data_IF_711904504345
#
_entry.id   IF_711904504345
#
_cell.length_a   1.000
_cell.length_b   1.000
_cell.length_c   1.000
_cell.angle_alpha   90.00
_cell.angle_beta   90.00
_cell.angle_gamma   90.00
#
_symmetry.space_group_name_H-M   'P 1'
#
loop_
_entity.id
_entity.type
_entity.pdbx_description
1 polymer ?
#
# COMPACT_ATOMS: atom_id res chain seq x y z
N UNK A 1 -23.54 -8.01 36.91
CA UNK A 1 -23.19 -6.48 35.68
C UNK A 1 -22.86 -5.77 37.39
N UNK A 2 -21.09 -5.57 37.36
CA UNK A 2 -20.84 -4.59 37.38
C UNK A 2 -21.19 -2.98 36.93
N UNK A 3 -21.54 -1.88 37.70
CA UNK A 3 -22.02 -0.67 37.31
C UNK A 3 -21.26 -0.34 36.21
N UNK A 4 -21.90 0.57 34.84
CA UNK A 4 -21.20 1.41 33.72
C UNK A 4 -20.13 2.23 34.62
N UNK A 5 -19.20 2.07 34.84
CA UNK A 5 -17.85 3.13 35.91
C UNK A 5 -18.85 4.32 35.97
N UNK A 6 -18.63 4.93 36.59
CA UNK A 6 -19.24 6.05 37.13
C UNK A 6 -18.28 6.98 36.46
N UNK A 7 -18.37 8.10 35.83
CA UNK A 7 -17.51 8.98 35.31
C UNK A 7 -16.71 9.59 36.03
N UNK A 8 -15.08 9.41 35.90
CA UNK A 8 -13.79 10.31 36.83
C UNK A 8 -14.50 11.85 36.81
N UNK A 9 -13.79 12.68 37.53
CA UNK A 9 -14.71 14.10 37.39
C UNK A 9 -13.45 14.65 35.87
N UNK A 10 -11.57 13.59 36.24
CA UNK A 10 -11.03 14.29 34.82
C UNK A 10 -12.03 14.08 33.56
N UNK A 11 -12.16 13.10 33.40
CA UNK A 11 -13.03 12.45 31.96
C UNK A 11 -13.78 13.63 31.45
N UNK A 12 -15.20 13.97 32.79
CA UNK A 12 -16.16 14.82 32.69
C UNK A 12 -15.26 16.16 32.06
N UNK A 13 -13.75 16.67 32.49
CA UNK A 13 -13.47 17.89 32.11
C UNK A 13 -12.76 17.83 30.69
N UNK A 14 -12.52 16.75 29.71
CA UNK A 14 -11.80 16.33 28.60
C UNK A 14 -13.51 16.57 27.65
N UNK A 15 -14.65 16.04 28.22
CA UNK A 15 -16.05 16.28 27.56
C UNK A 15 -16.44 16.84 27.99
N UNK A 16 -16.52 18.35 27.80
CA UNK A 16 -17.30 19.54 27.90
C UNK A 16 -18.77 19.77 27.64
N UNK A 17 -19.57 20.50 28.52
CA UNK A 17 -20.85 20.62 27.65
C UNK A 17 -20.91 21.47 26.06
N UNK A 18 -19.65 22.64 25.94
CA UNK A 18 -19.64 23.10 24.68
C UNK A 18 -19.59 22.02 23.63
N UNK A 19 -18.44 21.10 23.45
CA UNK A 19 -18.68 20.15 22.37
C UNK A 19 -19.63 19.61 22.52
N UNK A 20 -20.22 18.74 23.35
CA UNK A 20 -21.49 18.11 23.06
C UNK A 20 -22.20 18.95 22.19
N UNK A 21 -23.04 19.86 22.90
CA UNK A 21 -23.84 21.07 22.53
C UNK A 21 -23.56 21.20 20.75
N UNK A 22 -22.15 21.47 20.56
CA UNK A 22 -21.49 21.80 19.36
C UNK A 22 -21.62 20.63 17.78
N UNK A 23 -21.17 19.47 18.81
CA UNK A 23 -21.47 17.88 17.50
C UNK A 23 -22.12 17.69 17.67
N UNK A 24 -23.38 17.75 18.51
CA UNK A 24 -25.14 17.66 18.41
C UNK A 24 -26.00 18.03 17.45
N UNK A 25 -25.51 19.77 17.54
CA UNK A 25 -26.24 20.67 16.37
C UNK A 25 -25.51 20.33 15.56
N UNK A 26 -23.98 19.61 14.67
CA UNK A 26 -23.55 19.59 13.64
C UNK A 26 -24.23 18.65 12.57
N UNK A 27 -25.50 17.54 13.78
CA UNK A 27 -25.60 16.15 13.56
C UNK A 27 -27.01 16.37 13.05
N UNK A 28 -27.68 17.57 13.69
CA UNK A 28 -28.70 17.86 13.51
C UNK A 28 -29.66 17.52 14.70
N UNK A 29 -29.48 17.12 15.87
CA UNK A 29 -29.68 16.46 16.80
C UNK A 29 -29.90 17.81 18.01
N UNK A 30 -31.08 17.71 18.22
CA UNK A 30 -31.53 19.15 18.94
C UNK A 30 -31.65 18.14 20.90
N UNK A 31 -30.48 18.78 21.61
CA UNK A 31 -30.49 17.62 22.85
C UNK A 31 -30.83 19.60 23.77
N UNK A 32 -32.15 18.71 25.20
CA UNK A 32 -32.38 19.98 25.41
C UNK A 32 -31.45 19.77 26.62
N UNK A 33 -31.05 21.07 26.93
CA UNK A 33 -30.40 22.14 27.68
C UNK A 33 -30.40 21.20 29.08
N UNK A 34 -31.63 20.44 29.87
CA UNK A 34 -31.68 19.72 30.62
C UNK A 34 -30.46 18.55 30.87
N UNK A 35 -30.52 18.31 29.77
CA UNK A 35 -30.04 16.28 29.38
C UNK A 35 -28.85 16.54 29.31
N UNK A 36 -27.86 17.93 28.90
CA UNK A 36 -26.50 17.97 28.60
C UNK A 36 -25.49 17.06 30.06
N UNK A 37 -25.90 17.48 31.07
CA UNK A 37 -25.19 16.83 32.20
C UNK A 37 -25.54 15.19 31.95
N UNK A 38 -26.51 14.98 31.98
CA UNK A 38 -26.41 13.33 31.51
C UNK A 38 -26.04 12.90 30.61
N UNK A 39 -25.71 13.45 29.37
CA UNK A 39 -25.35 12.80 28.11
C UNK A 39 -23.62 13.09 28.21
N UNK A 40 -23.07 14.32 29.56
CA UNK A 40 -21.67 14.13 29.63
C UNK A 40 -21.48 12.93 30.43
N UNK A 41 -22.30 12.57 31.49
CA UNK A 41 -21.67 11.66 32.32
C UNK A 41 -21.69 9.97 31.35
N UNK A 42 -22.94 10.35 30.73
CA UNK A 42 -22.66 9.14 29.53
C UNK A 42 -21.22 9.22 29.08
N UNK A 43 -21.53 10.00 27.87
CA UNK A 43 -19.78 9.80 27.01
C UNK A 43 -18.84 9.63 28.02
N UNK A 44 -18.54 10.48 29.08
CA UNK A 44 -17.56 10.37 30.01
C UNK A 44 -16.71 9.11 30.63
N UNK A 45 -18.63 8.01 30.55
CA UNK A 45 -18.20 6.77 31.46
C UNK A 45 -17.34 5.44 30.06
N UNK A 46 -18.05 6.08 28.75
CA UNK A 46 -17.03 5.59 27.75
C UNK A 46 -15.80 5.51 27.90
N UNK A 47 -15.31 6.50 28.32
CA UNK A 47 -13.64 7.01 28.32
C UNK A 47 -12.78 5.98 29.18
N UNK A 48 -13.32 5.27 30.03
CA UNK A 48 -12.35 4.26 30.36
C UNK A 48 -12.26 3.05 29.95
N UNK A 49 -13.01 2.58 28.91
CA UNK A 49 -13.21 1.68 28.09
C UNK A 49 -12.11 2.13 27.00
N UNK A 50 -12.20 3.68 26.33
CA UNK A 50 -11.24 4.29 25.07
C UNK A 50 -9.89 3.93 25.86
N UNK A 51 -9.62 4.21 27.20
CA UNK A 51 -8.31 4.14 27.90
C UNK A 51 -7.97 3.18 28.16
N UNK A 52 -8.49 2.03 28.10
CA UNK A 52 -8.52 0.46 28.40
C UNK A 52 -8.00 0.19 26.99
N UNK A 53 -8.36 0.58 25.84
CA UNK A 53 -7.67 0.27 24.59
C UNK A 53 -6.82 0.95 24.28
N UNK A 54 -6.83 1.90 24.17
CA UNK A 54 -5.49 2.89 24.16
C UNK A 54 -4.17 2.79 24.92
N UNK A 55 -4.04 2.13 26.07
CA UNK A 55 -3.35 1.73 26.90
C UNK A 55 -2.87 0.25 26.69
N UNK A 56 -3.39 -0.41 25.46
CA UNK A 56 -3.24 -1.95 24.88
C UNK A 56 -2.29 -1.56 24.22
N UNK A 57 -1.00 -2.53 24.08
CA UNK A 57 0.47 -2.61 23.30
C UNK A 57 -0.15 -2.03 21.74
N UNK A 58 -0.07 -1.57 20.97
CA UNK A 58 0.04 -1.56 19.84
C UNK A 58 -0.05 -2.80 19.21
N UNK A 59 -0.70 -3.48 18.60
CA UNK A 59 -0.70 -4.96 17.54
C UNK A 59 -0.14 -4.44 15.92
N UNK A 60 1.08 -4.07 15.97
CA UNK A 60 2.03 -3.98 14.59
C UNK A 60 3.02 -5.05 14.78
N UNK A 61 2.91 -5.58 13.30
CA UNK A 61 3.79 -6.39 13.18
C UNK A 61 4.96 -5.93 13.14
N UNK A 62 6.27 -6.62 13.89
CA UNK A 62 7.95 -6.11 13.99
C UNK A 62 7.87 -6.59 12.72
N UNK A 63 9.34 -5.26 12.32
CA UNK A 63 10.26 -5.48 11.22
C UNK A 63 11.35 -6.70 12.11
N UNK A 64 11.97 -7.99 11.18
CA UNK A 64 13.19 -8.70 11.50
C UNK A 64 13.88 -7.47 11.16
N UNK A 65 14.89 -7.03 11.99
CA UNK A 65 16.05 -6.32 10.96
C UNK A 65 17.49 -6.80 11.29
N UNK A 66 17.30 -8.05 11.68
CA UNK A 66 18.61 -9.06 12.17
C UNK A 66 18.12 -9.72 10.82
N UNK A 67 17.40 -9.93 10.10
CA UNK A 67 17.08 -11.15 8.83
C UNK A 67 16.84 -10.33 7.83
N UNK A 68 16.47 -8.74 8.06
CA UNK A 68 16.34 -7.10 6.95
C UNK A 68 17.02 -6.11 7.32
N UNK A 69 18.76 -6.35 7.09
CA UNK A 69 19.20 -5.27 7.07
C UNK A 69 19.29 -3.92 6.35
N UNK A 70 18.51 -2.90 6.90
CA UNK A 70 18.58 -1.68 5.92
C UNK A 70 20.02 -1.01 5.64
N UNK A 71 20.56 -1.01 4.27
CA UNK A 71 21.69 -0.40 4.52
C UNK A 71 21.91 0.57 3.59
N UNK A 72 22.69 1.83 3.71
CA UNK A 72 22.31 2.63 2.67
C UNK A 72 21.02 3.85 2.25
N UNK A 73 20.28 3.86 3.52
CA UNK A 73 19.30 4.58 3.30
C UNK A 73 19.32 5.89 3.65
N UNK A 74 19.20 6.68 2.52
CA UNK A 74 19.62 8.15 1.59
C UNK A 74 18.55 8.75 0.26
N UNK A 75 18.40 9.91 0.81
CA UNK A 75 17.81 10.53 -0.23
C UNK A 75 18.79 10.62 -1.24
N UNK A 76 18.29 10.69 -2.73
CA UNK A 76 19.51 10.69 -3.68
C UNK A 76 20.06 12.16 -4.33
N UNK A 77 21.10 12.25 -4.29
CA UNK A 77 21.96 13.61 -4.72
C UNK A 77 21.37 14.00 -5.86
N UNK A 78 20.76 15.37 -6.27
CA UNK A 78 20.39 16.18 -7.94
C UNK A 78 20.98 15.13 -9.09
N UNK A 79 22.26 15.09 -8.85
CA UNK A 79 22.70 14.58 -10.09
C UNK A 79 22.52 12.51 -10.40
N UNK A 80 21.61 12.33 -9.24
CA UNK A 80 21.23 10.75 -9.18
C UNK A 80 19.55 10.53 -9.40
N UNK A 81 18.98 11.78 -8.87
CA UNK A 81 17.39 12.04 -9.23
C UNK A 81 17.08 13.23 -10.23
N UNK A 82 17.90 13.06 -11.18
CA UNK A 82 16.98 13.61 -12.76
C UNK A 82 16.14 12.83 -13.23
N UNK A 83 15.08 14.31 -13.20
CA UNK A 83 13.58 14.31 -13.24
C UNK A 83 12.30 13.79 -12.14
N UNK A 84 13.74 13.80 -10.97
CA UNK A 84 12.91 13.68 -9.60
C UNK A 84 11.88 12.67 -8.48
N UNK A 85 12.62 11.92 -9.75
CA UNK A 85 11.29 10.14 -9.59
C UNK A 85 11.55 9.40 -8.04
N UNK A 86 12.50 9.92 -7.74
CA UNK A 86 12.86 9.41 -6.25
C UNK A 86 13.17 10.18 -5.23
N UNK A 87 12.16 9.38 -4.04
CA UNK A 87 12.11 10.46 -2.76
C UNK A 87 13.25 9.77 -1.61
N UNK A 88 13.31 8.27 -1.62
CA UNK A 88 14.44 7.82 -0.66
C UNK A 88 15.46 7.04 -1.74
N UNK A 89 16.24 6.08 -1.88
CA UNK A 89 16.81 4.81 -1.89
C UNK A 89 17.62 4.09 -0.45
N UNK A 90 16.81 3.19 -0.63
CA UNK A 90 17.76 1.61 0.11
C UNK A 90 17.61 0.33 -0.63
N UNK A 91 18.87 -0.20 0.28
CA UNK A 91 19.22 -1.17 -0.58
C UNK A 91 18.96 -2.32 0.77
N UNK A 92 18.00 -3.19 0.18
CA UNK A 92 17.74 -3.86 1.42
C UNK A 92 18.40 -5.65 1.00
N UNK A 93 18.87 -6.72 1.41
CA UNK A 93 19.21 -7.50 1.07
C UNK A 93 18.10 -8.84 0.94
N UNK A 94 18.02 -8.79 -0.40
CA UNK A 94 17.22 -9.93 -0.49
C UNK A 94 17.32 -11.59 -1.05
N UNK A 95 16.67 -12.28 -1.12
CA UNK A 95 16.91 -13.63 -1.57
C UNK A 95 17.86 -14.21 -2.65
N UNK A 96 18.99 -15.26 -2.45
CA UNK A 96 20.48 -15.25 -3.27
C UNK A 96 19.83 -15.83 -4.20
N UNK A 97 18.98 -16.80 -4.58
CA UNK A 97 18.46 -17.45 -5.68
C UNK A 97 16.73 -17.04 -5.84
N UNK A 98 16.27 -17.08 -6.62
CA UNK A 98 14.90 -16.97 -6.81
C UNK A 98 14.41 -15.77 -8.34
N UNK A 99 13.14 -15.87 -8.95
CA UNK A 99 12.61 -15.92 -9.75
C UNK A 99 13.04 -14.02 -9.92
N UNK A 100 13.60 -13.27 -8.54
CA UNK A 100 14.24 -12.15 -8.66
C UNK A 100 15.43 -11.53 -8.77
N UNK A 101 16.32 -12.74 -9.04
CA UNK A 101 17.61 -12.65 -8.44
C UNK A 101 18.09 -10.95 -9.51
N UNK A 102 18.78 -10.54 -8.71
CA UNK A 102 19.64 -9.22 -9.63
C UNK A 102 18.66 -8.56 -9.88
N UNK A 103 17.34 -8.43 -9.63
CA UNK A 103 16.56 -7.16 -10.15
C UNK A 103 16.28 -5.86 -9.07
N UNK A 104 16.40 -4.75 -9.77
CA UNK A 104 15.85 -3.59 -8.72
C UNK A 104 14.18 -3.50 -8.83
N UNK A 105 13.66 -3.05 -7.29
CA UNK A 105 12.60 -2.83 -7.56
C UNK A 105 12.17 -1.47 -6.61
N UNK A 106 11.62 -0.78 -7.71
CA UNK A 106 10.93 0.62 -7.15
C UNK A 106 9.42 0.65 -6.25
N UNK A 107 9.25 0.61 -5.10
CA UNK A 107 7.87 0.66 -4.55
C UNK A 107 7.49 2.21 -4.50
N UNK A 108 6.23 2.27 -5.21
CA UNK A 108 5.59 3.40 -4.77
C UNK A 108 4.85 3.57 -3.28
N UNK A 109 5.16 5.01 -2.91
CA UNK A 109 4.47 5.58 -1.39
C UNK A 109 3.17 5.99 -2.38
N UNK A 110 2.24 4.76 -1.57
CA UNK A 110 0.96 5.46 -1.35
C UNK A 110 0.62 5.94 -0.15
N UNK A 111 0.09 7.42 -0.25
CA UNK A 111 0.10 8.32 0.94
C UNK A 111 -0.90 8.28 1.87
N UNK A 112 0.07 8.39 2.83
CA UNK A 112 -1.00 8.16 3.91
C UNK A 112 -1.67 9.63 4.22
N UNK A 113 -2.78 10.05 4.06
CA UNK A 113 -3.16 11.31 3.72
C UNK A 113 -2.60 12.86 4.76
N UNK A 114 -2.78 14.06 4.64
CA UNK A 114 -2.91 14.54 5.46
C UNK A 114 -3.33 14.47 7.01
N UNK A 115 -4.45 13.93 6.82
CA UNK A 115 -5.28 13.65 8.20
C UNK A 115 -4.90 13.00 9.31
N UNK A 116 -3.97 11.78 8.77
CA UNK A 116 -3.12 11.41 9.73
C UNK A 116 -1.89 12.08 10.47
N UNK A 117 -1.63 13.04 10.02
CA UNK A 117 -0.49 13.98 10.37
C UNK A 117 -0.79 14.29 11.29
N UNK A 118 -1.86 14.87 11.77
CA UNK A 118 -2.45 15.76 12.79
C UNK A 118 -3.08 15.08 14.22
N UNK A 119 -3.22 13.64 13.91
CA UNK A 119 -3.59 12.96 15.12
C UNK A 119 -2.39 12.38 15.24
N UNK A 120 -1.19 12.31 15.17
CA UNK A 120 0.51 11.70 15.57
C UNK A 120 1.41 12.87 15.63
N UNK A 121 0.91 13.83 16.48
CA UNK A 121 1.17 14.84 16.83
C UNK A 121 2.93 14.66 17.23
N UNK A 122 3.83 15.70 16.82
CA UNK A 122 5.17 15.31 16.57
C UNK A 122 5.67 14.75 15.22
N UNK A 123 7.56 14.97 15.30
CA UNK A 123 7.98 15.01 13.80
C UNK A 123 8.64 13.67 13.69
N UNK A 124 7.90 12.71 14.06
CA UNK A 124 7.97 10.93 13.89
C UNK A 124 7.91 10.80 12.33
N UNK A 125 7.85 11.10 11.22
CA UNK A 125 7.67 10.79 9.87
C UNK A 125 8.63 10.31 9.53
N UNK A 126 9.68 9.68 10.19
CA UNK A 126 10.60 8.45 8.90
C UNK A 126 10.17 7.08 9.32
N UNK A 127 9.70 7.11 10.78
CA UNK A 127 9.78 5.28 11.41
C UNK A 127 8.77 4.43 10.79
N UNK A 128 7.26 5.16 10.42
CA UNK A 128 6.23 4.41 10.75
C UNK A 128 5.92 4.69 9.16
N UNK A 129 6.29 5.36 8.01
CA UNK A 129 6.02 4.86 6.53
C UNK A 129 7.02 3.32 6.36
N UNK A 130 8.58 3.95 6.54
CA UNK A 130 9.38 2.64 6.34
C UNK A 130 9.19 1.55 6.88
N UNK A 131 8.21 1.34 8.22
CA UNK A 131 8.18 -0.02 9.32
C UNK A 131 6.73 -0.42 8.11
N UNK A 132 5.76 0.49 7.62
CA UNK A 132 4.82 -0.54 6.67
C UNK A 132 5.19 -0.59 5.41
N UNK A 133 6.15 -0.51 5.25
CA UNK A 133 6.92 -0.66 4.02
C UNK A 133 7.78 -1.76 3.97
N UNK A 134 8.62 -1.88 5.25
CA UNK A 134 9.44 -2.96 5.92
C UNK A 134 8.28 -4.17 5.32
N UNK A 135 6.96 -3.95 6.52
CA UNK A 135 6.56 -5.48 6.67
C UNK A 135 5.85 -6.06 5.33
N UNK A 136 5.71 -5.21 4.02
CA UNK A 136 5.12 -5.47 3.20
C UNK A 136 6.57 -6.37 2.68
N UNK A 137 7.29 -6.26 2.85
CA UNK A 137 8.63 -6.28 1.89
C UNK A 137 9.25 -7.52 3.26
N UNK A 138 8.89 -7.61 4.12
CA UNK A 138 9.47 -8.99 4.74
C UNK A 138 8.11 -10.28 4.72
N UNK A 139 7.21 -10.06 4.53
CA UNK A 139 5.94 -11.00 3.86
C UNK A 139 6.58 -11.18 2.75
N UNK A 140 6.42 -10.37 1.38
CA UNK A 140 7.46 -10.64 0.11
C UNK A 140 8.57 -11.47 0.20
N UNK A 141 9.13 -11.25 1.15
CA UNK A 141 10.42 -12.11 1.35
C UNK A 141 10.51 -13.44 1.98
N UNK A 142 9.53 -13.44 2.81
CA UNK A 142 9.42 -14.96 3.65
C UNK A 142 8.38 -15.51 2.34
N UNK A 143 7.18 -15.46 1.42
CA UNK A 143 6.95 -15.89 0.67
C UNK A 143 8.35 -16.30 -0.46
N UNK A 144 9.05 -15.46 -1.02
CA UNK A 144 10.05 -15.79 -2.04
C UNK A 144 10.45 -17.42 -1.46
N UNK A 145 11.12 -17.18 0.24
CA UNK A 145 11.64 -18.42 0.81
C UNK A 145 10.60 -19.57 0.09
N UNK A 146 9.45 -19.34 0.48
CA UNK A 146 8.51 -21.03 0.27
C UNK A 146 8.32 -21.51 -1.46
N UNK A 147 9.28 -20.56 -2.29
CA UNK A 147 9.56 -21.28 -3.71
C UNK A 147 10.34 -22.49 -3.93
N UNK A 148 10.00 -23.36 -4.57
CA UNK A 148 10.88 -24.71 -4.46
C UNK A 148 12.22 -24.24 -5.23
N UNK A 149 12.74 -22.91 -5.28
CA UNK A 149 13.90 -22.77 -6.23
C UNK A 149 14.80 -21.77 -5.20
N UNK A 150 13.98 -21.42 -4.21
CA UNK A 150 15.43 -20.31 -2.94
C UNK A 150 15.82 -21.13 -2.01
N UNK A 151 16.98 -21.90 -2.44
CA UNK A 151 17.14 -22.75 -1.36
C UNK A 151 19.24 -21.68 -0.96
N UNK A 152 19.28 -20.63 -0.12
CA UNK A 152 20.49 -20.07 0.15
C UNK A 152 20.35 -19.31 1.58
N UNK A 153 21.07 -18.91 2.04
CA UNK A 153 21.25 -17.43 2.87
C UNK A 153 22.90 -17.03 2.11
N UNK A 154 22.73 -15.65 2.11
CA UNK A 154 23.84 -14.98 2.03
C UNK A 154 24.44 -13.84 0.84
N UNK A 155 23.58 -13.18 0.91
CA UNK A 155 23.89 -11.43 -0.05
C UNK A 155 23.82 -11.74 -2.08
N UNK A 156 23.56 -11.01 -2.72
CA UNK A 156 22.38 -10.52 -2.58
C UNK A 156 21.69 -10.13 -3.96
N UNK A 157 20.16 -9.25 -3.94
CA UNK A 157 20.03 -7.67 -4.06
C UNK A 157 18.26 -7.89 -3.81
N UNK A 158 17.72 -7.06 -3.08
CA UNK A 158 16.07 -6.75 -3.75
C UNK A 158 16.50 -4.53 -3.01
N UNK A 159 16.56 -4.27 -4.34
CA UNK A 159 16.90 -2.84 -4.12
C UNK A 159 15.36 -2.09 -4.32
N UNK A 160 15.18 -1.46 -2.95
CA UNK A 160 13.91 -0.88 -2.83
C UNK A 160 13.94 0.42 -2.90
N UNK A 161 12.93 1.03 -3.71
CA UNK A 161 13.30 2.33 -4.18
C UNK A 161 11.62 3.17 -3.63
N UNK A 162 11.79 4.15 -2.71
CA UNK A 162 10.69 4.65 -2.27
C UNK A 162 10.29 6.74 -3.24
N UNK A 163 9.06 6.24 -3.45
CA UNK A 163 8.75 7.47 -4.50
C UNK A 163 7.62 7.76 -4.04
N UNK A 164 8.13 8.93 -3.26
CA UNK A 164 7.14 10.57 -3.48
C UNK A 164 8.01 11.50 -2.78
N UNK A 165 8.42 12.82 -3.74
CA UNK A 165 9.04 13.99 -3.30
C UNK A 165 8.27 14.70 -2.73
N UNK A 166 8.17 14.95 -1.53
CA UNK A 166 7.30 15.29 -0.10
C UNK A 166 8.34 16.92 0.71
N UNK A 167 9.36 17.44 -0.01
CA UNK A 167 10.01 18.71 0.33
C UNK A 167 10.22 19.60 -0.89
N UNK A 168 9.55 20.52 0.16
CA UNK A 168 9.57 21.79 0.19
C UNK A 168 10.23 22.89 -1.48
N UNK A 169 9.35 22.44 -2.27
CA UNK A 169 9.32 23.29 -3.55
C UNK A 169 8.10 23.73 -3.79
N UNK A 170 7.08 24.06 -2.69
CA UNK A 170 6.03 24.64 -3.19
C UNK A 170 5.87 25.77 -4.49
N UNK A 171 5.33 25.41 -5.38
CA UNK A 171 4.59 26.20 -6.93
C UNK A 171 3.57 25.26 -7.38
N UNK A 172 3.52 24.16 -7.44
CA UNK A 172 2.76 23.24 -8.12
C UNK A 172 1.52 22.60 -7.24
N UNK A 173 0.19 23.11 -7.78
CA UNK A 173 -0.49 22.04 -7.45
C UNK A 173 -0.70 20.85 -8.32
N UNK A 174 0.29 19.52 -7.52
CA UNK A 174 0.87 18.80 -8.19
C UNK A 174 -1.01 17.93 -8.12
N UNK A 175 -0.83 17.29 -9.99
CA UNK A 175 -2.13 16.73 -10.05
C UNK A 175 -1.12 15.10 -10.02
N UNK A 176 -2.24 14.46 -9.89
CA UNK A 176 -1.99 12.54 -9.35
C UNK A 176 -1.43 12.00 -10.54
N UNK A 177 -1.77 12.62 -11.96
CA UNK A 177 -0.20 12.36 -13.15
C UNK A 177 1.32 12.14 -12.55
N UNK A 178 1.33 13.02 -11.89
CA UNK A 178 2.76 13.70 -11.52
C UNK A 178 3.65 11.89 -11.32
N UNK A 179 3.18 11.69 -10.16
CA UNK A 179 3.67 10.20 -9.32
C UNK A 179 3.81 8.94 -10.29
N UNK A 180 2.55 9.18 -11.36
CA UNK A 180 2.76 7.67 -12.19
C UNK A 180 3.71 8.04 -13.43
N UNK A 181 3.86 9.28 -13.79
CA UNK A 181 4.90 10.00 -14.74
C UNK A 181 6.48 9.80 -14.16
N UNK A 182 6.39 9.65 -12.82
CA UNK A 182 7.87 8.81 -11.98
C UNK A 182 8.47 7.63 -12.28
N UNK A 183 7.34 7.15 -12.00
CA UNK A 183 7.42 5.41 -12.36
C UNK A 183 7.58 4.84 -13.66
N UNK A 184 6.94 5.63 -14.71
CA UNK A 184 7.03 5.38 -16.40
C UNK A 184 8.14 6.42 -16.35
N UNK A 185 9.18 6.74 -15.56
CA UNK A 185 10.49 7.30 -15.93
C UNK A 185 11.65 5.74 -15.26
N UNK A 186 11.58 5.59 -14.10
CA UNK A 186 12.11 4.70 -13.74
C UNK A 186 12.37 3.44 -14.50
N UNK A 187 11.11 2.98 -15.10
CA UNK A 187 10.98 1.72 -15.57
C UNK A 187 11.27 1.93 -17.30
N UNK A 188 10.50 2.99 -17.45
CA UNK A 188 11.16 2.93 -18.91
C UNK A 188 12.22 3.69 -19.20
N UNK A 189 13.38 4.31 -18.40
CA UNK A 189 14.95 4.12 -18.72
C UNK A 189 15.63 3.31 -18.48
N UNK A 190 14.88 1.90 -18.09
CA UNK A 190 15.51 0.91 -17.53
C UNK A 190 16.48 1.20 -15.89
N UNK A 191 16.00 2.11 -14.96
CA UNK A 191 16.65 2.47 -13.72
C UNK A 191 16.37 1.30 -13.01
N UNK A 192 15.25 0.79 -12.87
CA UNK A 192 14.57 -0.46 -12.52
C UNK A 192 14.21 -1.22 -13.51
N UNK A 193 13.71 -2.44 -12.75
CA UNK A 193 13.60 -3.83 -13.28
C UNK A 193 12.11 -3.87 -13.25
N UNK A 194 11.32 -3.58 -12.22
CA UNK A 194 10.26 -3.39 -11.73
C UNK A 194 9.54 -2.03 -10.55
N UNK A 195 8.21 -2.00 -11.39
CA UNK A 195 7.87 -0.98 -10.06
C UNK A 195 6.42 -1.61 -9.54
N UNK A 196 6.51 -1.36 -7.99
CA UNK A 196 5.15 -1.54 -7.43
C UNK A 196 4.39 -0.43 -7.17
N UNK A 197 2.76 -0.95 -7.14
CA UNK A 197 2.19 0.05 -6.43
C UNK A 197 0.77 -0.12 -6.11
N UNK A 198 -0.17 0.84 -6.21
CA UNK A 198 -1.87 0.52 -5.93
C UNK A 198 -2.46 0.65 -7.46
N UNK A 199 -3.60 0.72 -7.34
CA UNK A 199 -4.03 0.29 -8.81
C UNK A 199 -5.81 0.51 -8.16
N UNK A 200 -6.34 1.32 -8.03
CA UNK A 200 -7.93 1.61 -8.19
C UNK A 200 -8.49 1.59 -9.16
N UNK A 201 -8.11 2.68 -9.68
CA UNK A 201 -8.84 3.11 -10.84
C UNK A 201 -8.42 2.14 -12.06
N UNK A 202 -6.90 2.14 -12.42
CA UNK A 202 -6.12 2.07 -13.00
C UNK A 202 -4.41 3.02 -13.33
N UNK A 203 -4.49 3.36 -11.93
CA UNK A 203 -2.92 4.02 -12.11
C UNK A 203 -1.76 2.93 -12.52
N UNK A 204 -1.83 2.13 -12.21
CA UNK A 204 -0.48 0.97 -12.62
C UNK A 204 -0.92 0.09 -14.49
N UNK A 205 -1.99 0.33 -14.80
CA UNK A 205 -2.38 0.29 -16.42
C UNK A 205 -2.50 1.19 -17.36
N UNK A 206 -2.56 2.49 -16.79
CA UNK A 206 -2.74 3.30 -17.20
C UNK A 206 -1.40 3.94 -17.57
N UNK A 207 -0.65 3.93 -16.43
CA UNK A 207 1.37 4.74 -16.42
C UNK A 207 1.73 3.71 -17.31
N UNK A 208 1.05 2.65 -17.20
CA UNK A 208 2.32 1.77 -18.53
C UNK A 208 2.02 1.52 -19.68
N UNK A 209 0.55 1.94 -19.90
CA UNK A 209 0.17 2.07 -21.11
C UNK A 209 0.87 3.69 -22.24
N UNK A 210 0.89 4.79 -21.12
CA UNK A 210 1.62 6.37 -21.10
C UNK A 210 3.04 6.06 -21.96
N UNK A 211 4.01 4.98 -21.11
CA UNK A 211 5.10 4.75 -21.37
C UNK A 211 5.46 3.31 -22.04
N UNK A 212 4.72 2.63 -22.76
CA UNK A 212 5.32 1.19 -23.20
C UNK A 212 5.69 0.47 -22.46
N UNK A 213 5.12 0.13 -21.56
CA UNK A 213 5.38 -0.67 -20.47
C UNK A 213 4.37 -1.75 -20.17
N UNK A 214 4.46 -2.75 -19.18
CA UNK A 214 3.48 -3.76 -19.04
C UNK A 214 2.98 -3.33 -17.65
N UNK A 215 1.80 -2.75 -17.32
CA UNK A 215 1.05 -2.99 -16.21
C UNK A 215 -0.22 -3.85 -15.82
N UNK A 216 0.51 -4.38 -14.79
CA UNK A 216 -0.47 -5.91 -14.33
C UNK A 216 -0.76 -5.43 -12.72
N UNK A 217 -2.70 -5.56 -13.17
CA UNK A 217 -3.37 -5.64 -11.88
C UNK A 217 -3.85 -7.15 -11.95
N UNK A 218 -2.83 -7.55 -10.57
CA UNK A 218 -3.35 -8.74 -10.70
C UNK A 218 -5.49 -8.69 -9.94
N UNK A 219 -5.89 -9.72 -9.74
CA UNK A 219 -7.25 -10.62 -9.43
C UNK A 219 -7.13 -9.59 -7.51
N UNK A 220 -8.26 -8.78 -7.57
CA UNK A 220 -8.27 -8.51 -5.91
C UNK A 220 -7.94 -9.53 -4.99
N UNK A 221 -7.26 -8.77 -3.96
CA UNK A 221 -6.50 -10.36 -2.68
C UNK A 221 -5.61 -11.08 -3.06
N UNK A 222 -5.08 -11.00 -4.47
CA UNK A 222 -4.11 -12.12 -4.85
C UNK A 222 -2.85 -11.71 -3.98
N UNK A 223 -2.39 -10.15 -4.29
CA UNK A 223 -1.62 -9.57 -3.90
C UNK A 223 -1.89 -8.96 -2.26
N UNK A 224 -1.48 -9.10 -0.92
CA UNK A 224 -1.93 -8.56 0.21
C UNK A 224 -1.60 -6.81 0.01
N UNK A 225 -3.07 -6.37 0.68
CA UNK A 225 -2.39 -4.78 0.78
C UNK A 225 -2.43 -4.20 2.02
N UNK A 226 -1.75 -5.39 3.00
CA UNK A 226 -0.51 -4.98 4.25
C UNK A 226 0.27 -4.11 3.69
N UNK A 227 0.41 -2.67 4.58
CA UNK A 227 1.48 -1.79 4.62
C UNK A 227 1.51 -0.86 3.87
N UNK A 228 -0.02 -0.58 2.59
CA UNK A 228 -0.27 0.61 1.85
C UNK A 228 -1.31 1.04 2.29
N UNK A 229 -0.98 2.05 1.93
CA UNK A 229 -2.24 3.45 2.19
C UNK A 229 -3.53 3.17 1.52
N UNK A 230 -5.09 2.86 2.54
CA UNK A 230 -5.75 2.51 1.92
C UNK A 230 -6.64 3.79 0.88
N UNK A 231 -7.23 4.07 -0.26
CA UNK A 231 -7.63 4.85 -0.72
C UNK A 231 -8.98 4.48 -0.78
N UNK A 232 -9.68 3.59 -1.08
CA UNK A 232 -10.79 3.16 -1.00
C UNK A 232 -10.70 1.14 -1.52
N UNK A 233 -11.15 1.00 0.16
CA UNK A 233 -10.85 -0.55 0.51
C UNK A 233 -11.67 -1.63 -0.74
N UNK A 234 -12.38 -1.07 -1.60
CA UNK A 234 -12.81 -1.90 -2.20
C UNK A 234 -12.84 -2.34 -3.46
N UNK A 235 -11.87 -1.07 -3.74
CA UNK A 235 -10.95 -1.22 -4.91
C UNK A 235 -9.70 -1.39 -5.39
N UNK A 236 -8.99 -1.12 -4.24
CA UNK A 236 -7.66 -0.90 -3.36
C UNK A 236 -6.87 -2.06 -3.98
N UNK A 237 -6.01 -2.69 -4.80
CA UNK A 237 -5.32 -4.05 -5.24
C UNK A 237 -3.81 -3.45 -5.73
N UNK A 238 -2.56 -4.83 -4.93
CA UNK A 238 -1.30 -4.27 -5.42
C UNK A 238 -0.60 -4.74 -7.00
N UNK A 239 -0.21 -4.12 -7.55
CA UNK A 239 0.13 -4.53 -8.41
C UNK A 239 1.55 -4.07 -9.32
N UNK A 240 2.02 -4.34 -10.38
CA UNK A 240 3.35 -4.26 -11.07
C UNK A 240 3.42 -3.85 -12.05
N UNK A 241 4.78 -2.94 -12.43
CA UNK A 241 4.89 -2.64 -13.89
C UNK A 241 6.42 -2.71 -14.22
N UNK A 242 6.52 -3.10 -14.84
CA UNK A 242 8.13 -3.84 -15.82
C UNK A 242 8.06 -3.48 -17.35
N UNK A 243 9.32 -4.02 -18.16
CA UNK A 243 9.19 -3.78 -19.45
C UNK A 243 8.60 -4.93 -20.20
N UNK A 244 8.79 -6.05 -19.64
CA UNK A 244 8.34 -7.17 -20.26
C UNK A 244 7.54 -7.51 -19.83
N UNK A 245 6.39 -8.68 -20.14
CA UNK A 245 5.40 -9.68 -19.60
C UNK A 245 6.13 -10.74 -18.70
N UNK A 246 7.22 -11.15 -19.46
CA UNK A 246 8.20 -12.44 -18.21
C UNK A 246 8.74 -11.43 -17.26
N UNK A 247 8.70 -11.21 -17.24
CA UNK A 247 9.20 -10.38 -16.06
C UNK A 247 8.37 -10.20 -15.01
N UNK A 248 6.85 -9.42 -15.52
CA UNK A 248 5.73 -9.18 -14.70
C UNK A 248 5.50 -10.25 -14.46
N UNK A 249 5.39 -11.48 -14.78
CA UNK A 249 4.82 -12.74 -14.46
C UNK A 249 5.97 -13.30 -13.19
N UNK A 250 7.47 -13.38 -13.65
CA UNK A 250 7.79 -13.23 -11.99
C UNK A 250 7.76 -12.36 -11.17
N UNK A 251 7.82 -11.26 -11.16
CA UNK A 251 7.48 -10.47 -9.82
C UNK A 251 6.25 -10.85 -9.90
N UNK A 252 5.36 -10.72 -10.52
CA UNK A 252 3.47 -11.81 -9.40
C UNK A 252 3.99 -13.00 -8.79
N UNK A 253 4.81 -13.80 -9.19
CA UNK A 253 5.17 -15.31 -8.80
C UNK A 253 5.47 -14.92 -7.50
N UNK A 254 5.86 -13.84 -7.23
CA UNK A 254 6.72 -13.66 -5.45
C UNK A 254 5.71 -12.84 -4.29
N UNK A 255 5.32 -11.66 -5.31
CA UNK A 255 4.23 -11.06 -4.50
C UNK A 255 3.25 -11.66 -4.43
N UNK A 256 2.57 -12.51 -5.38
CA UNK A 256 1.36 -13.37 -4.31
C UNK A 256 1.75 -13.88 -2.93
N UNK A 257 0.65 -13.48 -2.23
CA UNK A 257 0.55 -14.20 -0.92
C UNK A 257 -0.69 -14.33 -0.51
N UNK A 258 -1.08 -15.26 0.71
CA UNK A 258 -2.24 -14.44 1.48
C UNK A 258 -1.46 -14.34 3.00
N UNK A 259 -1.81 -13.25 2.83
CA UNK A 259 -1.20 -12.82 4.46
C UNK A 259 -2.34 -12.91 5.87
N UNK A 260 -2.04 -13.28 6.91
CA UNK A 260 -3.00 -13.20 8.21
C UNK A 260 -3.91 -11.84 8.36
N UNK A 261 -3.69 -11.08 7.74
CA UNK A 261 -4.05 -9.53 7.91
C UNK A 261 -5.07 -8.61 7.06
N UNK A 262 -4.31 -9.23 5.61
CA UNK A 262 -5.40 -8.85 4.20
C UNK A 262 -6.82 -9.60 4.87
N UNK A 263 -8.04 -8.95 5.11
CA UNK A 263 -9.28 -9.99 4.71
C UNK A 263 -9.13 -10.00 3.23
N UNK A 264 -8.93 -9.01 2.38
CA UNK A 264 -9.01 -9.57 1.37
C UNK A 264 -8.57 -10.67 0.05
N UNK A 265 -7.80 -11.19 0.76
CA UNK A 265 -6.85 -12.44 0.54
C UNK A 265 -7.61 -13.72 0.78
N UNK A 266 -8.73 -13.61 1.12
CA UNK A 266 -9.79 -14.81 1.91
C UNK A 266 -10.43 -15.59 0.33
N UNK A 267 -9.76 -16.60 0.43
CA UNK A 267 -10.35 -17.54 -0.67
C UNK A 267 -9.12 -17.32 -1.83
N UNK A 268 -8.05 -16.68 -1.53
CA UNK A 268 -6.89 -17.25 -2.42
C UNK A 268 -6.22 -18.80 -1.57
N UNK A 269 -5.54 -19.25 -2.64
CA UNK A 269 -5.11 -20.22 -2.24
C UNK A 269 -3.34 -19.98 -1.45
N UNK A 270 -2.87 -20.70 -1.02
CA UNK A 270 -1.42 -20.70 -0.34
C UNK A 270 -0.24 -20.61 -1.43
N UNK A 271 0.63 -20.32 -1.40
CA UNK A 271 1.90 -19.89 -2.03
C UNK A 271 1.90 -21.49 -2.82
N UNK A 272 1.65 -22.31 -1.97
CA UNK A 272 1.98 -24.15 -2.78
C UNK A 272 0.91 -24.20 -3.92
N UNK A 273 -0.35 -23.94 -3.80
CA UNK A 273 -1.44 -23.99 -4.92
C UNK A 273 -1.57 -23.22 -5.88
N UNK A 274 -0.77 -22.12 -5.95
CA UNK A 274 -0.69 -21.54 -7.18
C UNK A 274 -0.22 -21.96 -7.92
N UNK A 275 -0.60 -21.83 -9.36
CA UNK A 275 0.16 -22.03 -10.76
C UNK A 275 1.29 -21.33 -11.05
N UNK A 276 2.37 -21.80 -11.11
CA UNK A 276 3.61 -20.84 -11.94
C UNK A 276 3.20 -20.08 -12.97
N UNK A 277 3.39 -18.77 -13.24
CA UNK A 277 2.68 -17.48 -13.78
C UNK A 277 3.15 -17.61 -14.95
N UNK A 278 4.67 -18.34 -14.93
CA UNK A 278 5.46 -18.14 -16.06
C UNK A 278 5.55 -19.61 -17.15
N UNK A 279 5.18 -20.90 -16.70
CA UNK A 279 4.79 -21.95 -17.04
C UNK A 279 4.34 -21.72 -18.69
N UNK A 280 3.48 -21.36 -18.74
CA UNK A 280 2.43 -20.95 -20.22
C UNK A 280 2.89 -19.77 -21.59
N UNK A 281 3.95 -19.08 -21.03
CA UNK A 281 4.31 -17.98 -21.48
C UNK A 281 4.63 -18.25 -22.90
N UNK A 282 5.30 -19.14 -23.39
CA UNK A 282 5.65 -20.19 -24.85
C UNK A 282 5.08 -20.73 -25.23
N UNK A 283 3.73 -20.95 -25.29
CA UNK A 283 3.06 -22.51 -25.65
C UNK A 283 2.16 -21.58 -26.87
N UNK A 284 1.98 -20.30 -27.08
CA UNK A 284 1.34 -19.61 -28.05
C UNK A 284 -0.31 -19.84 -27.48
N UNK A 285 -1.02 -19.08 -28.49
CA UNK A 285 -2.51 -18.85 -27.98
C UNK A 285 -3.50 -19.37 -28.95
N UNK A 286 -3.31 -20.44 -29.63
CA UNK A 286 -3.91 -20.83 -31.25
C UNK A 286 -5.25 -20.92 -30.64
N UNK A 287 -5.89 -21.66 -29.60
CA UNK A 287 -7.00 -22.23 -29.41
C UNK A 287 -7.81 -21.23 -28.16
N UNK A 288 -7.35 -19.88 -27.68
CA UNK A 288 -7.76 -19.13 -27.18
C UNK A 288 -8.90 -17.99 -28.09
N UNK A 289 -10.30 -17.97 -27.15
CA UNK A 289 -11.06 -16.94 -27.53
C UNK A 289 -11.00 -15.66 -27.06
N UNK A 290 -10.71 -15.12 -27.88
CA UNK A 290 -10.30 -13.71 -27.69
C UNK A 290 -12.09 -12.18 -27.75
N UNK A 291 -12.24 -11.79 -27.14
CA UNK A 291 -13.43 -10.99 -26.82
C UNK A 291 -13.00 -9.62 -27.08
N UNK A 292 -13.72 -8.88 -27.89
CA UNK A 292 -13.55 -7.30 -27.82
C UNK A 292 -14.68 -6.21 -27.61
N UNK A 293 -13.80 -5.77 -26.69
CA UNK A 293 -15.78 -4.74 -26.01
C UNK A 293 -15.34 -3.73 -26.99
N UNK A 294 -17.06 -3.65 -27.71
CA UNK A 294 -17.03 -2.53 -29.05
C UNK A 294 -17.23 -1.55 -28.08
N UNK A 295 -18.07 -1.30 -26.47
CA UNK A 295 -18.17 -0.35 -25.66
C UNK A 295 -16.47 0.51 -25.78
N UNK A 296 -15.62 -0.31 -25.45
CA UNK A 296 -13.96 0.05 -25.00
C UNK A 296 -13.22 0.88 -26.02
N UNK A 297 -13.83 0.18 -27.32
CA UNK A 297 -13.53 0.95 -28.10
C UNK A 297 -14.14 2.21 -29.03
N UNK A 298 -15.26 2.84 -28.10
CA UNK A 298 -16.26 3.34 -28.65
C UNK A 298 -16.68 3.50 -30.52
N UNK A 299 -16.56 2.15 -30.78
CA UNK A 299 -17.32 1.42 -32.14
C UNK A 299 -18.66 1.84 -32.16
N UNK A 300 -19.18 2.76 -32.52
CA UNK A 300 -20.70 2.66 -32.77
C UNK A 300 -20.13 2.26 -34.34
N UNK A 301 -20.48 0.97 -34.09
CA UNK A 301 -20.34 -0.06 -35.73
C UNK A 301 -22.13 -0.15 -36.00
N UNK A 302 -22.20 0.95 -37.25
CA UNK A 302 -23.16 1.11 -37.79
C UNK A 302 -23.24 -0.77 -38.45
N UNK A 303 -24.22 -1.56 -37.62
CA UNK A 303 -24.59 -2.53 -37.68
C UNK A 303 -25.77 -2.59 -38.82
N UNK A 304 -25.12 -2.39 -39.92
CA UNK A 304 -26.57 -2.98 -41.11
C UNK A 304 -27.80 -3.94 -40.53
N UNK A 305 -28.01 -3.60 -40.32
CA UNK A 305 -29.47 -4.76 -40.07
C UNK A 305 -29.82 -5.59 -41.70
#
# INVERSE_FOLDING_TARGET
MEAVNSASDENKHSINLSKIHAVTSSLGLDIAPSELEDWQCLLASNQYSIDVVDNLPDYVPLVDLDQFPQKLVHLPPPHENEGHAWAWKVTIDGARDGPLKGMKLALKKILLSRTFQYYLGQMCFPISCQMLTLLFLQDFYEQEQLLPASRSREQPLVCVFLLCNDRASWKIRMPIDTIERLIQRLVGARIVDSAIGGAQGGSIRFTASNCGAVGKKPTRGLVPWMGMATHEPVHDTTGSMTLDVITNAKVLQVFHSRDVIDDCGNGVPSVSGLPDYSAGLNEGVKVWKFLLSKKALNLRLWIRE
#
